data_IF_194338127168
#
_entry.id   IF_194338127168
#
_cell.length_a   1.000
_cell.length_b   1.000
_cell.length_c   1.000
_cell.angle_alpha   90.00
_cell.angle_beta   90.00
_cell.angle_gamma   90.00
#
_symmetry.space_group_name_H-M   'P 1'
#
loop_
_entity.id
_entity.type
_entity.pdbx_description
1 polymer ?
#
# COMPACT_ATOMS: atom_id res chain seq x y z
N UNK A 1 21.03 13.43 -47.89
CA UNK A 1 19.70 13.05 -47.21
C UNK A 1 19.13 11.76 -46.19
N UNK A 2 19.84 10.71 -46.37
CA UNK A 2 19.99 9.57 -46.14
C UNK A 2 20.19 9.49 -44.72
N UNK A 3 21.55 10.86 -43.93
CA UNK A 3 21.95 10.53 -42.84
C UNK A 3 20.60 11.02 -41.76
N UNK A 4 20.21 12.13 -42.30
CA UNK A 4 19.04 12.98 -41.63
C UNK A 4 18.14 12.54 -41.10
N UNK A 5 17.42 11.53 -41.96
CA UNK A 5 16.65 10.20 -41.18
C UNK A 5 16.69 9.66 -40.90
N UNK A 6 17.95 8.66 -40.64
CA UNK A 6 18.30 7.58 -39.29
C UNK A 6 18.20 8.56 -38.18
N UNK A 7 18.61 9.85 -37.76
CA UNK A 7 18.51 10.78 -36.63
C UNK A 7 17.29 11.22 -36.26
N UNK A 8 16.00 11.08 -37.62
CA UNK A 8 14.50 11.52 -37.07
C UNK A 8 14.04 9.97 -36.40
N UNK A 9 15.03 9.00 -36.64
CA UNK A 9 14.42 7.43 -36.07
C UNK A 9 14.98 7.83 -34.53
N UNK A 10 15.89 7.80 -34.28
CA UNK A 10 16.47 7.50 -33.44
C UNK A 10 15.92 8.71 -32.24
N UNK A 11 15.53 9.70 -32.45
CA UNK A 11 15.14 10.93 -31.71
C UNK A 11 13.36 10.43 -31.36
N UNK A 12 12.77 9.59 -32.41
CA UNK A 12 11.44 9.17 -32.46
C UNK A 12 10.98 7.95 -31.36
N UNK A 13 12.35 7.02 -31.40
CA UNK A 13 12.32 5.22 -30.52
C UNK A 13 12.93 6.18 -28.77
N UNK A 14 13.59 7.54 -29.11
CA UNK A 14 14.13 7.62 -27.27
C UNK A 14 12.72 8.42 -27.16
N UNK A 15 12.10 8.77 -27.56
CA UNK A 15 10.96 9.59 -27.10
C UNK A 15 9.71 8.53 -26.55
N UNK A 16 9.56 7.65 -26.97
CA UNK A 16 8.90 6.46 -27.03
C UNK A 16 8.82 5.68 -25.66
N UNK A 17 10.42 5.81 -25.31
CA UNK A 17 10.79 5.33 -24.09
C UNK A 17 10.84 6.10 -22.40
N UNK A 18 9.98 7.09 -22.62
CA UNK A 18 10.26 8.59 -21.73
C UNK A 18 8.92 8.57 -21.15
N UNK A 19 8.01 8.16 -22.40
CA UNK A 19 6.07 7.61 -21.51
C UNK A 19 6.06 6.44 -20.62
N UNK A 20 7.11 5.89 -21.00
CA UNK A 20 6.41 4.42 -20.04
C UNK A 20 7.25 4.64 -18.52
N UNK A 21 7.94 6.16 -18.38
CA UNK A 21 8.85 6.49 -16.62
C UNK A 21 7.59 6.88 -15.46
N UNK A 22 6.81 6.82 -16.53
CA UNK A 22 5.20 7.40 -15.46
C UNK A 22 4.24 6.71 -15.31
N UNK A 23 4.84 5.27 -14.80
CA UNK A 23 3.96 4.08 -13.72
C UNK A 23 3.64 4.37 -12.83
N UNK A 24 2.92 5.67 -12.34
CA UNK A 24 2.43 5.79 -10.97
C UNK A 24 1.57 4.84 -10.30
N UNK A 25 2.13 3.99 -9.68
CA UNK A 25 1.46 3.05 -8.86
C UNK A 25 -0.01 3.15 -8.60
N UNK A 26 -0.59 3.23 -9.83
CA UNK A 26 -2.20 3.93 -9.47
C UNK A 26 -2.93 2.41 -8.15
N UNK A 27 -2.53 1.59 -8.43
CA UNK A 27 -3.10 1.00 -7.06
C UNK A 27 -2.89 1.45 -5.25
N UNK A 28 -1.84 2.05 -5.21
CA UNK A 28 -1.27 2.66 -4.18
C UNK A 28 -1.94 4.08 -3.94
N UNK A 29 -3.18 5.08 -4.93
CA UNK A 29 -3.11 6.12 -4.70
C UNK A 29 -4.89 6.04 -4.53
N UNK A 30 -5.61 6.72 -4.10
CA UNK A 30 -7.08 7.34 -4.34
C UNK A 30 -6.91 8.76 -4.08
N UNK A 31 -8.02 9.25 -4.88
CA UNK A 31 -7.97 10.32 -4.44
C UNK A 31 -9.88 10.42 -3.64
N UNK A 32 -9.89 11.12 -2.80
CA UNK A 32 -11.19 11.64 -2.12
C UNK A 32 -11.62 12.55 -1.98
N UNK A 33 -13.63 12.90 -2.30
CA UNK A 33 -14.27 14.10 -2.33
C UNK A 33 -14.81 14.61 -0.80
N UNK A 34 -12.83 14.70 -0.09
CA UNK A 34 -13.10 15.49 1.33
C UNK A 34 -12.00 16.10 1.33
N UNK A 35 -11.91 17.06 2.23
CA UNK A 35 -10.35 17.38 2.31
C UNK A 35 -9.52 16.45 3.40
N UNK A 36 -8.39 16.87 3.58
CA UNK A 36 -7.41 15.70 3.86
C UNK A 36 -7.48 15.73 5.27
N UNK A 37 -7.79 16.33 5.98
CA UNK A 37 -8.14 16.63 7.49
C UNK A 37 -9.40 16.01 7.98
N UNK A 38 -10.38 15.78 7.18
CA UNK A 38 -11.53 15.03 7.26
C UNK A 38 -11.08 13.98 6.84
N UNK A 39 -10.99 12.91 6.37
CA UNK A 39 -10.40 11.89 5.27
C UNK A 39 -9.52 11.70 6.49
N UNK A 40 -8.54 12.02 6.92
CA UNK A 40 -7.41 11.32 7.76
C UNK A 40 -8.24 11.40 9.04
N UNK A 41 -9.28 12.20 9.69
CA UNK A 41 -10.29 11.45 10.93
C UNK A 41 -10.92 10.83 10.67
N UNK A 42 -11.84 10.69 9.73
CA UNK A 42 -12.62 9.23 9.14
C UNK A 42 -11.98 8.00 9.27
N UNK A 43 -10.78 7.94 8.64
CA UNK A 43 -9.79 7.28 8.32
C UNK A 43 -9.26 6.19 9.61
N UNK A 44 -8.66 6.93 10.66
CA UNK A 44 -8.33 6.78 12.07
C UNK A 44 -9.68 6.35 12.52
N UNK A 45 -10.83 6.67 12.80
CA UNK A 45 -11.98 6.01 13.28
C UNK A 45 -12.29 4.96 12.92
N UNK A 46 -12.21 4.89 11.96
CA UNK A 46 -12.85 3.61 11.00
C UNK A 46 -12.06 2.61 11.22
N UNK A 47 -10.81 2.73 10.69
CA UNK A 47 -10.06 1.69 11.05
C UNK A 47 -9.45 1.18 12.72
N UNK A 48 -9.46 1.87 13.94
CA UNK A 48 -9.52 1.70 15.13
C UNK A 48 -10.73 1.10 16.07
N UNK A 49 -12.05 1.10 15.52
CA UNK A 49 -13.30 0.76 14.98
C UNK A 49 -13.85 -0.56 14.85
N UNK A 50 -12.47 -0.88 13.79
CA UNK A 50 -12.32 -2.00 13.12
C UNK A 50 -11.32 -3.32 13.36
N UNK A 51 -10.58 -3.04 14.67
CA UNK A 51 -9.83 -3.80 15.21
C UNK A 51 -8.49 -3.37 14.78
N UNK A 52 -7.99 -2.12 13.81
CA UNK A 52 -6.83 -2.27 13.43
C UNK A 52 -6.20 -1.85 14.55
N UNK A 53 -4.76 -1.69 14.61
CA UNK A 53 -4.28 -1.40 15.64
C UNK A 53 -3.08 -0.08 15.12
N UNK A 54 -3.29 1.07 15.68
CA UNK A 54 -2.50 2.10 15.80
C UNK A 54 -1.20 1.38 15.95
N UNK A 55 -0.16 2.44 14.94
CA UNK A 55 1.36 2.02 15.51
C UNK A 55 2.45 3.91 15.51
N UNK A 56 1.68 4.29 14.46
CA UNK A 56 2.33 5.96 15.00
C UNK A 56 1.26 6.67 14.01
N UNK A 57 1.40 7.78 14.17
CA UNK A 57 0.55 8.94 14.16
C UNK A 57 1.17 10.11 13.71
N UNK A 58 1.03 11.14 12.72
CA UNK A 58 1.44 12.31 12.46
C UNK A 58 0.68 13.33 11.59
N UNK A 59 -0.34 13.65 13.02
CA UNK A 59 -1.58 14.13 11.95
C UNK A 59 -0.10 15.91 10.93
N UNK A 60 0.29 16.12 11.11
CA UNK A 60 0.74 17.82 10.60
C UNK A 60 1.24 17.22 8.97
N UNK A 61 2.18 15.76 8.89
CA UNK A 61 2.43 15.52 7.52
C UNK A 61 1.33 14.54 7.09
N UNK A 62 0.50 14.41 7.51
CA UNK A 62 -0.87 13.75 7.11
C UNK A 62 -0.57 11.75 7.16
N UNK A 63 0.67 11.57 7.93
CA UNK A 63 1.13 10.35 8.18
C UNK A 63 0.45 9.68 8.98
N UNK A 64 -0.16 8.29 8.71
CA UNK A 64 -0.33 7.34 10.09
C UNK A 64 0.02 5.74 9.19
N UNK A 65 0.72 5.24 10.72
CA UNK A 65 0.89 3.87 10.56
C UNK A 65 -0.36 2.94 11.21
N UNK A 66 -0.21 2.22 10.58
CA UNK A 66 -1.36 1.13 11.16
C UNK A 66 -0.86 -0.91 10.91
N UNK A 67 -1.20 -1.68 11.98
CA UNK A 67 -0.55 -3.00 11.72
C UNK A 67 -2.11 -3.61 11.91
N UNK A 68 -1.77 -4.63 11.52
CA UNK A 68 -3.08 -6.08 11.41
C UNK A 68 -2.15 -7.50 10.95
N UNK A 69 -3.24 -8.11 11.88
CA UNK A 69 -2.06 -9.78 11.43
C UNK A 69 -3.51 -10.78 11.36
N UNK A 70 -3.45 -11.06 9.98
CA UNK A 70 -4.08 -12.54 9.59
C UNK A 70 -3.47 -13.40 9.54
N UNK A 71 -4.73 -14.09 9.95
CA UNK A 71 -4.76 -15.81 11.06
C UNK A 71 -4.51 -16.31 9.15
N UNK A 72 -3.25 -17.35 9.01
CA UNK A 72 -3.48 -18.78 8.19
C UNK A 72 -3.81 -19.54 8.79
N UNK A 73 -5.37 -20.12 8.31
CA UNK A 73 -5.46 -21.28 8.24
C UNK A 73 -5.46 -22.26 7.62
N UNK A 74 -4.31 -22.67 7.01
CA UNK A 74 -4.12 -23.77 5.87
C UNK A 74 -3.41 -25.13 6.72
N UNK A 75 -4.00 -25.90 6.72
CA UNK A 75 -3.62 -27.08 7.37
C UNK A 75 -2.08 -28.06 7.36
N UNK A 76 -2.15 -27.57 6.01
CA UNK A 76 -0.95 -28.26 5.41
C UNK A 76 0.51 -26.77 5.18
N UNK A 77 -0.15 -25.27 5.67
CA UNK A 77 1.07 -24.73 5.36
C UNK A 77 2.13 -24.47 6.60
N UNK A 78 3.02 -24.20 6.75
CA UNK A 78 4.27 -23.75 8.13
C UNK A 78 3.84 -22.41 8.12
N UNK A 79 3.03 -21.49 7.35
CA UNK A 79 2.92 -19.71 7.70
C UNK A 79 1.58 -19.91 8.39
N UNK A 80 1.90 -19.63 9.59
CA UNK A 80 0.86 -19.19 10.76
C UNK A 80 -0.17 -18.00 10.51
N UNK A 81 0.03 -17.02 9.72
CA UNK A 81 -0.20 -15.92 9.29
C UNK A 81 0.62 -14.67 8.64
N UNK A 82 0.30 -13.74 9.17
CA UNK A 82 0.86 -12.38 8.47
C UNK A 82 0.24 -11.33 9.39
N UNK A 83 1.96 -10.63 9.38
CA UNK A 83 1.62 -9.29 9.51
C UNK A 83 1.20 -8.20 8.92
N UNK A 84 0.76 -6.97 8.44
CA UNK A 84 0.72 -6.05 7.38
C UNK A 84 0.59 -4.87 8.48
N UNK A 85 2.01 -3.99 8.04
CA UNK A 85 1.86 -2.75 8.22
C UNK A 85 1.30 -2.17 7.24
N UNK A 86 0.32 -1.44 7.02
CA UNK A 86 -0.47 -0.49 6.30
C UNK A 86 0.31 1.35 6.44
N UNK A 87 1.19 1.76 5.73
CA UNK A 87 1.45 3.08 6.05
C UNK A 87 0.57 4.27 4.87
N UNK A 88 0.02 5.08 5.45
CA UNK A 88 -1.41 6.11 5.12
C UNK A 88 -0.54 7.37 5.03
N UNK A 89 -0.07 7.87 3.82
CA UNK A 89 -0.03 9.61 3.72
C UNK A 89 -1.37 10.09 3.11
N UNK A 90 -1.82 11.21 3.83
CA UNK A 90 -3.10 11.70 3.65
C UNK A 90 -2.66 13.21 3.26
N UNK A 91 -2.75 13.79 2.10
CA UNK A 91 -2.68 14.72 1.53
C UNK A 91 -3.52 15.88 0.73
N UNK A 92 -3.56 17.23 0.96
CA UNK A 92 -4.49 17.99 0.26
C UNK A 92 -4.08 17.83 -1.79
N UNK A 93 -4.56 17.61 -2.25
CA UNK A 93 -4.26 17.46 -3.88
C UNK A 93 -4.61 19.32 -4.59
N UNK A 94 -4.38 19.73 -5.31
CA UNK A 94 -4.62 20.83 -5.81
C UNK A 94 -6.00 21.44 -5.83
N UNK A 95 -7.12 20.79 -5.51
CA UNK A 95 -8.37 21.02 -5.66
C UNK A 95 -8.73 20.60 -4.11
N UNK A 96 -7.92 20.69 -3.15
CA UNK A 96 -8.69 20.91 -1.74
C UNK A 96 -9.04 19.00 -1.42
N UNK A 97 -8.84 18.46 -2.08
CA UNK A 97 -9.56 17.05 -1.79
C UNK A 97 -8.55 16.35 -1.51
N UNK A 98 -8.68 15.10 -1.01
CA UNK A 98 -7.45 13.94 -0.34
C UNK A 98 -7.16 13.72 -1.74
N UNK A 99 -5.97 13.44 -1.57
CA UNK A 99 -4.93 12.31 -2.19
C UNK A 99 -4.27 11.61 -0.72
N UNK A 100 -4.60 9.86 -0.84
CA UNK A 100 -4.35 9.20 -0.01
C UNK A 100 -3.39 7.80 -0.66
N UNK A 101 -1.88 8.23 -0.44
CA UNK A 101 -1.18 7.13 -0.63
C UNK A 101 -1.15 5.87 0.85
N UNK A 102 -1.02 4.77 0.19
CA UNK A 102 -1.15 3.27 1.01
C UNK A 102 -0.18 2.71 0.17
N UNK A 103 0.73 2.13 1.51
CA UNK A 103 1.75 1.43 1.38
C UNK A 103 1.67 0.28 2.05
N UNK A 104 1.92 -1.20 1.53
CA UNK A 104 1.79 -2.13 2.54
C UNK A 104 2.85 -3.09 2.78
N UNK A 105 3.16 -3.03 3.94
CA UNK A 105 4.75 -4.16 4.54
C UNK A 105 3.75 -5.54 4.92
N UNK A 106 4.74 -6.42 4.33
CA UNK A 106 4.17 -7.93 5.21
C UNK A 106 5.24 -8.47 5.74
N UNK A 107 5.14 -9.01 6.48
CA UNK A 107 6.12 -10.32 7.39
C UNK A 107 5.22 -11.32 7.84
N UNK A 108 5.54 -12.25 7.43
CA UNK A 108 5.12 -13.67 7.38
C UNK A 108 5.19 -14.33 8.55
N UNK A 109 4.27 -14.96 9.43
CA UNK A 109 4.61 -15.76 10.91
C UNK A 109 4.88 -17.07 10.26
N UNK A 110 5.99 -17.65 10.64
CA UNK A 110 6.34 -19.01 10.39
C UNK A 110 6.58 -19.34 11.11
N UNK A 111 6.09 -20.88 11.38
CA UNK A 111 6.15 -22.41 11.94
C UNK A 111 7.29 -22.86 11.65
N UNK A 112 8.46 -23.38 12.69
CA UNK A 112 9.36 -23.77 12.40
C UNK A 112 10.05 -24.94 13.63
N UNK A 113 10.50 -26.07 13.41
CA UNK A 113 11.23 -26.93 14.51
C UNK A 113 9.67 -28.39 14.29
N UNK A 114 10.05 -29.09 14.94
CA UNK A 114 9.31 -30.24 15.14
C UNK A 114 8.18 -30.33 16.50
N UNK A 115 7.77 -31.28 16.67
CA UNK A 115 6.86 -31.65 17.38
C UNK A 115 6.94 -31.59 19.01
N UNK A 116 8.60 -31.53 19.27
CA UNK A 116 9.15 -31.76 20.39
C UNK A 116 9.31 -30.12 20.64
N UNK A 117 9.99 -29.25 19.73
CA UNK A 117 10.51 -27.74 19.84
C UNK A 117 9.70 -27.01 18.62
N UNK A 118 8.94 -26.48 18.98
CA UNK A 118 7.70 -25.78 18.24
C UNK A 118 8.57 -24.15 18.36
N UNK A 119 9.23 -23.51 17.47
CA UNK A 119 9.61 -22.25 17.41
C UNK A 119 8.61 -21.37 16.62
N UNK A 120 9.23 -20.11 16.44
CA UNK A 120 8.08 -19.25 15.44
C UNK A 120 9.14 -18.46 14.69
N UNK A 121 9.26 -17.63 13.52
CA UNK A 121 10.06 -16.29 13.54
C UNK A 121 8.96 -15.42 12.38
N UNK A 122 9.02 -14.33 12.52
CA UNK A 122 8.70 -13.13 11.45
C UNK A 122 9.98 -13.53 10.22
N UNK A 123 9.06 -13.65 8.96
CA UNK A 123 10.25 -13.62 7.80
C UNK A 123 9.46 -11.54 7.36
N UNK A 124 10.32 -11.03 7.21
CA UNK A 124 9.89 -10.00 5.86
C UNK A 124 9.97 -9.86 4.60
N UNK A 125 8.80 -9.97 4.22
CA UNK A 125 8.47 -9.83 2.74
C UNK A 125 8.92 -8.63 2.30
N UNK A 126 8.90 -7.28 2.92
CA UNK A 126 8.88 -6.13 2.41
C UNK A 126 7.96 -5.02 2.17
N UNK A 127 7.83 -4.67 1.17
CA UNK A 127 6.76 -3.83 0.40
C UNK A 127 5.84 -4.72 -0.53
N UNK A 128 4.52 -4.58 -0.42
CA UNK A 128 3.91 -5.22 -1.15
C UNK A 128 3.29 -4.67 -2.68
N UNK A 129 4.05 -5.52 -3.66
CA UNK A 129 2.98 -5.55 -4.83
C UNK A 129 1.60 -5.75 -5.67
N UNK A 130 1.39 -6.64 -4.50
CA UNK A 130 -0.26 -7.17 -4.81
C UNK A 130 -0.95 -6.27 -5.15
N UNK A 131 -1.30 -5.77 -6.07
CA UNK A 131 -2.97 -4.87 -6.61
C UNK A 131 -4.16 -5.50 -5.20
N UNK A 132 -3.93 -6.87 -5.64
CA UNK A 132 -4.77 -7.13 -4.59
C UNK A 132 -5.15 -6.88 -3.06
N UNK A 133 -4.58 -6.96 -2.42
CA UNK A 133 -4.15 -6.49 -0.87
C UNK A 133 -4.50 -4.83 -0.87
N UNK A 134 -4.10 -4.22 -1.67
CA UNK A 134 -4.59 -2.70 -1.84
C UNK A 134 -5.85 -2.51 -2.09
N UNK A 135 -6.46 -3.11 -3.57
CA UNK A 135 -7.98 -3.41 -3.21
C UNK A 135 -9.13 -3.65 -2.03
N UNK A 136 -8.79 -5.00 -1.61
CA UNK A 136 -8.88 -4.84 -0.13
C UNK A 136 -8.96 -4.03 1.00
N UNK A 137 -8.03 -3.31 1.28
CA UNK A 137 -8.10 -1.81 1.61
C UNK A 137 -8.90 -0.62 1.43
N UNK A 138 -8.98 -0.71 0.22
CA UNK A 138 -9.70 0.20 -0.27
C UNK A 138 -10.93 -0.09 -0.05
N UNK A 139 -11.60 -1.37 -0.64
CA UNK A 139 -13.10 -1.62 -0.77
C UNK A 139 -13.52 -1.53 0.46
N UNK A 140 -13.01 -1.77 1.88
CA UNK A 140 -13.43 -1.58 3.43
C UNK A 140 -13.25 -0.03 3.61
N UNK A 141 -11.95 0.73 3.23
CA UNK A 141 -11.80 2.45 3.68
C UNK A 141 -12.81 3.54 3.01
N UNK A 142 -12.76 3.40 1.70
CA UNK A 142 -13.26 4.06 0.93
C UNK A 142 -14.88 4.11 1.10
N UNK A 143 -15.67 3.26 1.71
CA UNK A 143 -16.99 3.89 2.01
C UNK A 143 -17.51 4.45 3.11
N UNK A 144 -16.48 4.40 3.73
CA UNK A 144 -16.07 4.96 5.49
C UNK A 144 -16.11 6.14 5.36
N UNK A 145 -15.51 6.88 3.87
CA UNK A 145 -15.24 7.99 4.13
C UNK A 145 -15.65 9.47 2.85
N UNK A 146 -17.06 8.63 2.78
CA UNK A 146 -18.06 9.42 2.30
C UNK A 146 -18.92 10.12 3.36
#
# INVERSE_FOLDING_TARGET
>A
MMQFRFFVVILLTFLSLSLSAQQINTFQQRNVDATADSTFTKSIRYLHNNGYRLTAVDRPSGFMQIRTYIKHNKIFSAKMGEWRTLNFLIQPDDSNRALITLNIYQEDKIFGGDIHNKTAYDEDNGLSDDPRLYQEIWDKLLPALR
#
